data_IF_761246577505
#
_entry.id   IF_761246577505
#
_cell.length_a   1.000
_cell.length_b   1.000
_cell.length_c   1.000
_cell.angle_alpha   90.00
_cell.angle_beta   90.00
_cell.angle_gamma   90.00
#
_symmetry.space_group_name_H-M   'P 1'
#
loop_
_entity.id
_entity.type
_entity.pdbx_description
1 polymer ?
#
# COMPACT_ATOMS: atom_id res chain seq x y z
N UNK A 1 -9.79 -23.69 15.31
CA UNK A 1 -10.79 -23.50 14.65
C UNK A 1 -10.77 -22.11 13.75
N UNK A 2 -10.57 -21.10 13.85
CA UNK A 2 -10.61 -19.85 12.87
C UNK A 2 -9.01 -20.63 11.17
N UNK A 3 -8.40 -20.44 11.76
CA UNK A 3 -7.14 -21.09 10.90
C UNK A 3 -7.42 -22.14 10.58
N UNK A 4 -7.97 -23.23 10.90
CA UNK A 4 -8.09 -24.43 10.33
C UNK A 4 -9.60 -24.34 8.99
N UNK A 5 -10.48 -23.42 9.39
CA UNK A 5 -11.50 -23.82 8.47
C UNK A 5 -10.56 -22.20 6.90
N UNK A 6 -9.73 -21.40 7.68
CA UNK A 6 -8.95 -20.62 6.15
C UNK A 6 -8.26 -21.75 5.60
N UNK A 7 -7.47 -22.73 5.87
CA UNK A 7 -6.44 -23.35 5.42
C UNK A 7 -7.54 -24.31 4.28
N UNK A 8 -8.75 -25.30 4.91
CA UNK A 8 -9.32 -25.74 4.28
C UNK A 8 -10.09 -25.05 2.99
N UNK A 9 -10.92 -23.70 3.50
CA UNK A 9 -11.11 -23.00 2.40
C UNK A 9 -9.87 -22.44 1.79
N UNK A 10 -8.82 -22.61 1.85
CA UNK A 10 -7.36 -22.26 0.43
C UNK A 10 -7.24 -23.53 -0.06
N UNK A 11 -7.30 -24.63 0.75
CA UNK A 11 -7.56 -25.62 -0.04
C UNK A 11 -8.15 -26.09 -1.15
N UNK A 12 -9.66 -25.51 -0.67
CA UNK A 12 -10.73 -26.15 -2.01
C UNK A 12 -10.76 -25.01 -2.90
N UNK A 13 -9.84 -23.72 -2.68
CA UNK A 13 -10.21 -22.88 -3.70
C UNK A 13 -8.75 -22.74 -4.60
N UNK A 14 -7.85 -23.93 -4.18
CA UNK A 14 -6.14 -23.76 -4.74
C UNK A 14 -6.87 -23.72 -6.36
N UNK A 15 -5.95 -23.10 -7.22
CA UNK A 15 -6.31 -23.79 -8.52
C UNK A 15 -7.46 -23.15 -9.55
N UNK A 16 -8.45 -22.54 -8.59
CA UNK A 16 -9.67 -21.56 -8.82
C UNK A 16 -9.36 -20.24 -9.64
N UNK A 17 -9.96 -19.87 -10.46
CA UNK A 17 -9.70 -18.51 -10.49
C UNK A 17 -10.25 -17.73 -10.36
N UNK A 18 -9.65 -16.92 -9.46
CA UNK A 18 -11.06 -15.86 -8.65
C UNK A 18 -10.76 -14.58 -9.40
N UNK A 19 -12.23 -13.72 -9.30
CA UNK A 19 -12.46 -12.37 -9.87
C UNK A 19 -12.28 -11.34 -9.03
N UNK A 20 -12.39 -11.56 -7.69
CA UNK A 20 -12.10 -10.75 -6.56
C UNK A 20 -11.79 -12.16 -5.24
N UNK A 21 -10.92 -10.98 -4.54
CA UNK A 21 -10.49 -11.83 -3.35
C UNK A 21 -10.36 -10.48 -2.31
N UNK A 22 -11.50 -11.07 -1.07
CA UNK A 22 -11.77 -10.45 -0.37
C UNK A 22 -11.00 -10.79 0.93
N UNK A 23 -10.39 -10.78 2.05
CA UNK A 23 -9.62 -10.83 3.17
C UNK A 23 -10.33 -10.20 4.05
N UNK A 24 -10.63 -8.91 3.67
CA UNK A 24 -11.00 -7.68 5.29
C UNK A 24 -11.26 -8.19 5.99
N UNK A 25 -11.39 -7.18 7.23
CA UNK A 25 -11.97 -7.62 8.41
C UNK A 25 -11.79 -8.23 9.36
N UNK A 26 -10.36 -9.40 9.39
CA UNK A 26 -9.76 -10.38 10.12
C UNK A 26 -8.29 -9.93 10.87
N UNK A 27 -8.84 -9.71 11.75
CA UNK A 27 -7.62 -9.66 12.87
C UNK A 27 -6.69 -10.66 12.77
N UNK A 28 -6.02 -11.43 11.79
CA UNK A 28 -5.48 -12.54 11.56
C UNK A 28 -3.95 -12.79 11.44
N UNK A 29 -3.38 -10.88 11.38
CA UNK A 29 -2.25 -10.98 10.95
C UNK A 29 -1.13 -11.63 10.34
N UNK A 30 -0.06 -11.88 10.25
CA UNK A 30 0.86 -12.88 9.20
C UNK A 30 -0.06 -14.23 9.42
N UNK A 31 0.10 -14.67 10.55
CA UNK A 31 -0.82 -15.85 10.80
C UNK A 31 -1.92 -16.28 9.56
N UNK A 32 -2.59 -15.65 9.49
CA UNK A 32 -3.87 -15.61 9.05
C UNK A 32 -3.46 -15.51 7.21
N UNK A 33 -2.71 -14.29 6.99
CA UNK A 33 -2.16 -14.30 5.10
C UNK A 33 -1.03 -16.01 4.90
N UNK A 34 -0.82 -16.70 5.83
CA UNK A 34 -0.02 -17.81 5.66
C UNK A 34 -1.29 -18.78 5.78
N UNK A 35 -2.03 -18.65 6.24
CA UNK A 35 -3.59 -19.49 6.30
C UNK A 35 -4.19 -20.05 5.08
N UNK A 36 -4.13 -18.63 3.99
CA UNK A 36 -4.21 -18.69 2.68
C UNK A 36 -3.30 -18.98 2.09
N UNK A 37 -2.12 -19.70 1.84
CA UNK A 37 -0.53 -20.00 1.22
C UNK A 37 -1.29 -20.42 -0.35
N UNK A 38 -1.92 -21.66 0.48
CA UNK A 38 -2.70 -22.43 -1.39
C UNK A 38 -3.13 -21.64 -1.97
N UNK A 39 -3.67 -20.54 -1.52
CA UNK A 39 -4.98 -20.26 -2.41
C UNK A 39 -3.92 -19.22 -3.11
N UNK A 40 -3.69 -18.40 -2.51
CA UNK A 40 -2.73 -17.40 -2.86
C UNK A 40 -1.20 -18.01 -3.96
N UNK A 41 -0.96 -19.17 -3.73
CA UNK A 41 0.20 -19.49 -4.82
C UNK A 41 -0.21 -19.89 -5.42
N UNK A 42 -1.58 -20.16 -5.76
CA UNK A 42 -2.29 -21.08 -7.11
C UNK A 42 -2.87 -19.79 -8.31
N UNK A 43 -2.63 -18.66 -7.67
CA UNK A 43 -2.96 -17.68 -8.84
C UNK A 43 -2.16 -16.87 -9.68
N UNK A 44 -1.45 -18.02 -10.11
CA UNK A 44 -0.65 -17.43 -11.82
C UNK A 44 -1.20 -17.29 -12.79
N UNK A 45 -2.28 -17.29 -13.00
CA UNK A 45 -3.32 -16.60 -13.77
C UNK A 45 -4.56 -15.84 -13.69
N UNK A 46 -4.43 -15.23 -12.67
CA UNK A 46 -5.10 -14.05 -11.71
C UNK A 46 -6.38 -13.59 -12.91
N UNK A 47 -7.61 -13.66 -12.67
CA UNK A 47 -8.62 -12.90 -13.27
C UNK A 47 -9.40 -11.84 -12.27
N UNK A 48 -8.08 -11.87 -11.00
CA UNK A 48 -8.62 -11.07 -10.05
C UNK A 48 -8.40 -9.74 -10.07
N UNK A 49 -9.79 -8.93 -10.43
CA UNK A 49 -9.56 -7.34 -11.05
C UNK A 49 -9.13 -6.84 -9.25
N UNK A 50 -9.40 -7.11 -8.54
CA UNK A 50 -10.00 -6.54 -6.82
C UNK A 50 -9.38 -6.92 -5.53
N UNK A 51 -8.76 -6.84 -5.12
CA UNK A 51 -8.18 -7.41 -3.39
C UNK A 51 -8.29 -6.73 -2.66
N UNK A 52 -8.48 -6.85 -1.87
CA UNK A 52 -9.02 -6.28 -0.31
C UNK A 52 -8.56 -6.93 0.53
N UNK A 53 -8.06 -6.22 1.49
CA UNK A 53 -6.92 -6.25 2.18
C UNK A 53 -7.25 -5.37 3.79
N UNK A 54 -8.62 -4.58 3.90
CA UNK A 54 -8.61 -3.31 4.94
C UNK A 54 -8.70 -4.41 6.29
N UNK A 55 -8.66 -3.35 7.15
CA UNK A 55 -9.03 -3.19 8.59
C UNK A 55 -8.51 -4.93 9.11
N UNK A 56 -7.09 -5.44 9.23
CA UNK A 56 -6.81 -6.73 8.87
C UNK A 56 -5.80 -6.89 10.16
N UNK A 57 -5.15 -5.37 10.26
CA UNK A 57 -3.83 -5.30 11.61
C UNK A 57 -3.16 -6.09 11.02
N UNK A 58 -2.56 -5.64 9.04
CA UNK A 58 -1.77 -6.32 8.97
C UNK A 58 -0.38 -5.50 8.79
N UNK A 59 0.67 -6.35 9.64
CA UNK A 59 2.07 -5.95 9.93
C UNK A 59 2.73 -5.61 8.84
N UNK A 60 4.12 -5.37 8.57
CA UNK A 60 5.15 -5.60 8.11
C UNK A 60 5.12 -6.93 7.53
N UNK A 61 5.18 -7.64 8.36
CA UNK A 61 5.71 -9.23 8.33
C UNK A 61 4.49 -9.74 7.53
N UNK A 62 3.21 -9.53 7.43
CA UNK A 62 2.00 -9.34 7.08
C UNK A 62 2.38 -9.70 5.32
N UNK A 63 2.35 -7.86 4.81
CA UNK A 63 2.76 -7.29 3.75
C UNK A 63 3.82 -7.86 3.20
N UNK A 64 4.81 -8.64 4.10
CA UNK A 64 6.05 -9.13 3.35
C UNK A 64 5.48 -11.11 2.83
N UNK A 65 4.51 -11.07 3.77
CA UNK A 65 4.12 -12.99 3.50
C UNK A 65 3.22 -12.66 1.86
N UNK A 66 2.22 -11.59 1.83
CA UNK A 66 2.11 -11.60 0.40
C UNK A 66 2.67 -11.47 -0.56
N UNK A 67 3.69 -10.19 -0.40
CA UNK A 67 4.81 -9.84 -1.21
C UNK A 67 5.27 -11.67 -1.76
N UNK A 68 5.45 -12.36 -0.91
CA UNK A 68 6.41 -13.66 -0.95
C UNK A 68 5.06 -14.73 -1.75
N UNK A 69 3.87 -14.60 -1.60
CA UNK A 69 2.91 -15.76 -1.79
C UNK A 69 2.40 -15.28 -2.92
N UNK A 70 2.10 -14.19 -3.73
CA UNK A 70 1.37 -13.61 -5.26
C UNK A 70 2.12 -13.44 -5.83
N UNK A 71 2.61 -14.90 -6.90
CA UNK A 71 2.86 -14.90 -8.24
C UNK A 71 2.94 -13.71 -9.32
N UNK A 72 1.81 -13.09 -9.32
CA UNK A 72 1.51 -12.09 -10.24
C UNK A 72 0.65 -10.96 -10.08
N UNK A 73 0.83 -9.59 -10.65
CA UNK A 73 -0.31 -8.81 -10.08
C UNK A 73 -1.29 -8.36 -11.24
N UNK A 74 -0.72 -8.95 -12.58
CA UNK A 74 -0.43 -8.00 -13.89
C UNK A 74 -1.47 -7.64 -14.32
N UNK A 75 -2.94 -8.30 -13.35
CA UNK A 75 -4.33 -8.31 -13.91
C UNK A 75 -5.04 -7.58 -12.94
N UNK A 76 -4.39 -7.36 -12.07
CA UNK A 76 -5.18 -6.29 -10.80
C UNK A 76 -5.33 -5.14 -11.19
N UNK A 77 -6.56 -4.77 -10.75
CA UNK A 77 -7.47 -3.11 -11.12
C UNK A 77 -7.66 -2.46 -9.62
N UNK A 78 -7.51 -3.13 -9.09
CA UNK A 78 -8.13 -2.47 -7.67
C UNK A 78 -7.37 -2.97 -6.67
N UNK A 79 -6.74 -2.16 -6.24
CA UNK A 79 -5.82 -2.92 -4.12
C UNK A 79 -5.62 -2.01 -3.29
N UNK A 80 -6.82 -2.71 -1.87
CA UNK A 80 -6.99 -1.76 -0.96
C UNK A 80 -6.56 -2.47 0.21
N UNK A 81 -5.29 -1.84 0.90
CA UNK A 81 -4.72 -1.94 1.86
C UNK A 81 -4.97 -1.29 2.83
N UNK A 82 -6.65 -0.54 2.93
CA UNK A 82 -6.80 0.74 3.84
C UNK A 82 -6.93 0.37 5.13
N UNK A 83 -6.08 1.22 6.32
CA UNK A 83 -6.25 1.24 7.58
C UNK A 83 -5.86 -0.14 8.41
N UNK A 84 -4.70 -0.34 7.93
CA UNK A 84 -3.42 -1.75 8.39
C UNK A 84 -2.49 -1.18 9.45
N UNK A 85 -1.40 -1.93 9.81
CA UNK A 85 0.22 -1.28 10.84
C UNK A 85 1.04 -2.12 10.24
N UNK A 86 0.84 -1.29 8.48
CA UNK A 86 2.39 -2.20 7.69
C UNK A 86 3.87 -1.45 8.07
N UNK A 87 3.08 -0.05 8.24
CA UNK A 87 4.63 1.19 7.99
C UNK A 87 5.20 1.05 6.74
N UNK A 88 6.16 1.98 6.92
CA UNK A 88 7.19 2.02 5.61
C UNK A 88 7.42 0.82 4.85
N UNK A 89 7.92 -0.42 5.65
CA UNK A 89 8.73 -1.35 5.04
C UNK A 89 7.60 -2.49 4.63
N UNK A 90 6.85 -2.52 5.30
CA UNK A 90 4.94 -3.18 4.61
C UNK A 90 4.35 -2.27 3.20
N UNK A 91 4.76 -1.14 3.52
CA UNK A 91 4.58 -0.06 1.96
C UNK A 91 5.52 -0.58 1.18
N UNK A 92 6.76 -0.72 1.28
CA UNK A 92 7.67 -1.20 0.14
C UNK A 92 7.57 -2.33 -0.16
N UNK A 93 7.36 -3.43 0.76
CA UNK A 93 6.68 -5.25 0.48
C UNK A 93 5.47 -4.87 -0.74
N UNK A 94 4.55 -3.95 -0.81
CA UNK A 94 3.33 -3.54 -1.24
C UNK A 94 3.39 -2.82 -2.83
N UNK A 95 4.61 -1.80 -2.71
CA UNK A 95 4.83 -1.53 -4.02
C UNK A 95 5.95 -2.72 -4.50
N UNK A 96 6.66 -3.22 -4.45
CA UNK A 96 7.24 -4.23 -4.92
C UNK A 96 6.56 -5.44 -5.52
N UNK A 97 5.88 -6.09 -5.10
CA UNK A 97 4.35 -6.62 -4.85
C UNK A 97 3.63 -6.41 -6.38
N UNK A 98 3.14 -5.18 -5.99
CA UNK A 98 2.96 -4.23 -7.65
C UNK A 98 3.86 -4.16 -8.67
N UNK A 99 5.06 -4.53 -8.64
CA UNK A 99 6.35 -4.16 -9.61
C UNK A 99 6.57 -5.29 -9.99
N UNK A 100 6.36 -6.28 -9.10
CA UNK A 100 6.37 -7.77 -9.61
C UNK A 100 5.96 -8.31 -10.71
N UNK A 101 4.70 -7.78 -11.42
CA UNK A 101 4.25 -7.79 -12.54
C UNK A 101 5.31 -7.36 -13.79
N UNK A 102 5.79 -6.25 -13.50
CA UNK A 102 6.84 -5.73 -14.33
C UNK A 102 8.64 -6.51 -14.29
N UNK A 103 8.35 -7.19 -13.42
CA UNK A 103 9.99 -8.23 -12.54
C UNK A 103 10.39 -9.56 -12.88
N UNK A 104 9.30 -10.04 -14.07
CA UNK A 104 9.25 -11.60 -13.94
C UNK A 104 10.63 -11.83 -14.74
N UNK A 105 11.83 -10.60 -15.05
CA UNK A 105 12.97 -10.83 -15.78
C UNK A 105 13.74 -10.85 -15.42
N UNK A 106 13.38 -12.85 -15.14
CA UNK A 106 14.76 -13.37 -15.20
C UNK A 106 14.97 -14.92 -16.24
N UNK A 107 14.26 -14.17 -17.56
CA UNK A 107 14.44 -14.85 -18.67
C UNK A 107 13.99 -14.09 -19.78
N UNK A 108 14.24 -13.26 -20.90
CA UNK A 108 14.02 -13.21 -21.90
C UNK A 108 14.48 -11.33 -22.48
N UNK A 109 15.59 -11.25 -23.01
CA UNK A 109 16.13 -10.71 -24.04
C UNK A 109 15.67 -8.84 -23.49
N UNK A 110 16.81 -8.10 -23.48
CA UNK A 110 16.61 -7.11 -23.35
C UNK A 110 16.42 -5.66 -24.04
N UNK A 111 15.45 -6.29 -25.25
CA UNK A 111 15.31 -5.32 -26.45
C UNK A 111 13.74 -5.74 -26.63
N UNK A 112 13.28 -6.85 -26.09
CA UNK A 112 11.44 -6.56 -26.14
C UNK A 112 11.05 -5.68 -25.25
N UNK A 113 11.78 -5.36 -23.70
CA UNK A 113 11.22 -4.70 -23.14
C UNK A 113 10.39 -3.52 -23.43
N UNK A 114 10.95 -2.86 -24.14
CA UNK A 114 9.91 -1.44 -24.23
C UNK A 114 8.88 -1.76 -24.54
N UNK A 115 8.64 -2.45 -25.47
CA UNK A 115 6.98 -2.93 -26.14
C UNK A 115 5.86 -3.70 -24.50
N UNK A 116 7.18 -4.63 -24.21
CA UNK A 116 6.24 -5.67 -23.09
C UNK A 116 6.03 -4.48 -22.09
N UNK A 117 6.91 -3.46 -21.80
CA UNK A 117 6.69 -2.45 -20.73
C UNK A 117 5.20 -1.84 -20.77
N UNK A 118 4.36 -1.98 -21.80
CA UNK A 118 3.39 -1.84 -21.78
C UNK A 118 2.12 -2.06 -21.73
N UNK A 119 2.58 -3.57 -21.85
CA UNK A 119 1.59 -4.95 -21.62
C UNK A 119 2.47 -5.41 -20.42
N UNK A 120 2.85 -4.88 -19.62
CA UNK A 120 3.11 -5.67 -18.60
C UNK A 120 3.13 -4.74 -17.30
N UNK A 121 2.63 -3.52 -17.56
CA UNK A 121 2.53 -2.03 -16.52
C UNK A 121 0.98 -2.77 -15.57
N UNK A 122 1.40 -2.66 -14.55
CA UNK A 122 -0.06 -3.21 -13.78
C UNK A 122 -1.20 -2.05 -14.22
N UNK A 123 -2.72 -2.72 -14.37
CA UNK A 123 -3.64 -1.83 -14.69
C UNK A 123 -4.26 -1.42 -14.06
N UNK A 124 -3.67 -1.08 -12.34
CA UNK A 124 -4.48 -0.68 -11.53
C UNK A 124 -4.65 0.91 -11.21
N UNK A 125 -6.39 0.50 -11.40
CA UNK A 125 -7.14 1.97 -11.69
C UNK A 125 -7.18 2.04 -10.00
N UNK A 126 -7.36 1.67 -9.30
CA UNK A 126 -7.80 2.33 -7.63
C UNK A 126 -6.47 1.84 -6.74
N UNK A 127 -5.79 2.77 -5.72
CA UNK A 127 -4.56 2.18 -4.92
C UNK A 127 -4.85 2.80 -3.74
N UNK A 128 -5.51 2.18 -3.09
CA UNK A 128 -5.79 2.56 -1.78
C UNK A 128 -5.20 2.39 -0.08
N UNK A 129 -4.38 3.58 -0.16
CA UNK A 129 -3.16 2.62 1.21
C UNK A 129 -3.43 3.57 2.30
N UNK A 130 -4.25 4.42 2.30
CA UNK A 130 -4.66 5.73 3.62
C UNK A 130 -4.80 4.41 5.11
N UNK A 131 -4.23 5.44 5.89
CA UNK A 131 -3.85 4.79 7.57
C UNK A 131 -3.28 3.61 7.52
N UNK A 132 -1.90 3.89 6.79
CA UNK A 132 -1.13 2.82 7.09
C UNK A 132 0.59 2.84 8.00
N UNK A 133 0.46 4.35 8.18
CA UNK A 133 1.79 4.84 8.89
C UNK A 133 3.01 5.03 8.00
N UNK A 134 2.66 5.10 7.28
CA UNK A 134 3.35 5.48 5.55
C UNK A 134 4.21 6.80 5.96
N UNK A 135 5.63 6.87 6.59
CA UNK A 135 6.26 8.14 6.69
C UNK A 135 7.14 8.74 5.58
N UNK A 136 7.87 9.96 5.38
CA UNK A 136 8.49 10.36 4.49
C UNK A 136 9.47 10.05 4.08
N UNK A 137 10.23 8.81 4.77
CA UNK A 137 11.38 8.20 4.22
C UNK A 137 11.07 7.41 3.32
N UNK A 138 10.17 6.21 3.22
CA UNK A 138 10.01 5.67 1.94
C UNK A 138 8.79 6.27 0.94
N UNK A 139 8.65 7.56 0.65
CA UNK A 139 8.20 8.39 -0.37
C UNK A 139 8.48 8.17 -1.66
N UNK A 140 9.75 8.19 -1.80
CA UNK A 140 10.76 7.90 -2.75
C UNK A 140 10.43 6.28 -3.60
N UNK A 141 10.28 5.39 -2.71
CA UNK A 141 9.92 4.05 -3.12
C UNK A 141 8.16 4.08 -3.40
N UNK A 142 7.81 4.97 -2.87
CA UNK A 142 5.78 4.89 -3.37
C UNK A 142 6.30 5.36 -4.66
N UNK A 143 6.69 6.42 -4.87
CA UNK A 143 6.91 7.55 -6.18
C UNK A 143 7.25 6.64 -7.39
N UNK A 144 8.41 5.73 -7.13
CA UNK A 144 9.01 4.54 -8.32
C UNK A 144 7.90 4.35 -8.58
N UNK A 145 7.00 3.56 -7.59
CA UNK A 145 6.09 2.72 -8.20
C UNK A 145 4.78 3.08 -8.76
N UNK A 146 4.32 4.49 -7.79
CA UNK A 146 3.12 5.01 -8.99
C UNK A 146 3.83 5.58 -10.36
N UNK A 147 4.83 5.71 -10.81
CA UNK A 147 5.27 6.36 -12.24
C UNK A 147 5.25 5.43 -13.21
N UNK A 148 4.84 3.59 -12.57
CA UNK A 148 4.21 2.78 -13.58
C UNK A 148 3.03 2.63 -13.57
N UNK A 149 2.13 3.14 -12.93
CA UNK A 149 0.78 3.08 -12.76
C UNK A 149 -0.15 3.83 -13.54
N UNK A 150 0.00 4.25 -14.90
CA UNK A 150 -0.37 5.36 -15.69
C UNK A 150 -2.26 4.91 -15.35
N UNK A 151 -2.54 3.93 -15.22
CA UNK A 151 -3.98 3.59 -15.77
C UNK A 151 -4.86 3.59 -14.34
N UNK A 152 -4.12 4.33 -13.22
CA UNK A 152 -4.44 4.85 -12.05
C UNK A 152 -6.17 6.41 -11.75
N UNK A 153 -6.83 6.32 -11.55
CA UNK A 153 -7.80 6.85 -11.34
C UNK A 153 -8.61 7.43 -10.19
N UNK A 154 -7.84 6.72 -9.11
CA UNK A 154 -8.00 6.88 -7.67
C UNK A 154 -6.90 6.18 -6.99
N UNK A 155 -6.26 7.03 -6.41
CA UNK A 155 -4.78 7.35 -5.31
C UNK A 155 -5.44 7.71 -3.96
N UNK A 156 -5.34 7.06 -2.44
CA UNK A 156 -5.73 7.32 -1.29
C UNK A 156 -4.70 7.06 -0.54
N UNK A 157 -3.65 7.80 -0.06
CA UNK A 157 -2.75 8.09 1.13
C UNK A 157 -3.12 8.57 2.27
N UNK A 158 -4.52 9.22 2.45
CA UNK A 158 -4.99 9.86 3.52
C UNK A 158 -4.01 9.50 4.75
N UNK A 159 -3.99 9.84 5.94
CA UNK A 159 -3.93 9.74 7.37
C UNK A 159 -2.36 8.67 7.55
N UNK A 160 -1.62 9.21 6.57
CA UNK A 160 -0.32 8.70 6.73
C UNK A 160 0.61 9.42 7.39
N UNK A 161 1.98 9.33 7.13
CA UNK A 161 2.98 10.38 8.10
C UNK A 161 3.89 11.06 6.87
N UNK A 162 3.36 11.29 5.72
CA UNK A 162 4.49 11.20 4.67
C UNK A 162 4.75 12.67 4.78
N UNK A 163 4.09 13.76 5.26
CA UNK A 163 4.01 15.23 5.91
C UNK A 163 4.45 15.98 4.88
N UNK A 164 5.35 17.24 4.38
CA UNK A 164 5.70 17.92 2.92
C UNK A 164 6.29 17.62 2.00
N UNK A 165 7.15 17.35 2.72
CA UNK A 165 8.56 16.33 1.70
C UNK A 165 8.32 15.13 0.65
N UNK A 166 7.10 14.31 1.71
CA UNK A 166 6.54 13.24 1.16
C UNK A 166 5.62 13.19 0.34
N UNK A 167 4.36 14.43 0.15
CA UNK A 167 3.54 14.80 -0.55
C UNK A 167 4.71 15.22 -1.63
N UNK A 168 5.74 16.19 -1.62
CA UNK A 168 5.94 16.56 -2.70
C UNK A 168 6.73 15.78 -3.66
N UNK A 169 7.11 14.56 -2.92
CA UNK A 169 7.94 13.40 -4.06
C UNK A 169 6.76 12.51 -4.00
N UNK A 170 5.60 12.52 -3.69
CA UNK A 170 4.45 11.91 -4.60
C UNK A 170 3.88 12.41 -5.73
N UNK A 171 3.66 14.07 -5.24
CA UNK A 171 3.15 14.45 -6.47
C UNK A 171 3.63 14.70 -7.59
N UNK A 172 4.86 15.06 -7.44
CA UNK A 172 6.12 14.70 -8.53
C UNK A 172 5.97 13.61 -9.58
N UNK A 173 5.84 12.54 -8.83
CA UNK A 173 5.84 11.02 -9.55
C UNK A 173 4.50 11.27 -10.36
N UNK A 174 3.67 12.29 -10.24
CA UNK A 174 2.29 12.10 -10.73
C UNK A 174 1.95 13.26 -11.74
N UNK A 175 3.44 13.78 -11.85
CA UNK A 175 3.00 14.92 -12.88
C UNK A 175 3.11 14.47 -14.26
N UNK A 176 3.45 13.32 -14.25
CA UNK A 176 3.50 12.81 -16.00
C UNK A 176 3.04 11.40 -16.14
N UNK A 177 2.23 11.14 -16.94
CA UNK A 177 1.52 9.88 -16.95
C UNK A 177 0.41 9.32 -16.43
N UNK A 178 -0.05 10.43 -15.51
CA UNK A 178 -1.86 9.86 -14.98
C UNK A 178 -2.89 10.72 -15.70
N UNK A 179 -2.91 10.89 -16.68
CA UNK A 179 -4.24 11.54 -17.43
C UNK A 179 -5.33 11.35 -16.90
N UNK A 180 -5.92 9.98 -16.23
CA UNK A 180 -6.97 9.19 -15.76
C UNK A 180 -7.25 9.24 -14.56
N UNK A 181 -6.35 9.88 -13.63
CA UNK A 181 -6.72 10.15 -12.35
C UNK A 181 -7.22 11.18 -12.52
N UNK A 182 -8.76 10.96 -11.55
CA UNK A 182 -9.70 11.43 -10.73
C UNK A 182 -10.20 11.97 -9.31
N UNK A 183 -9.18 10.87 -8.82
CA UNK A 183 -9.36 11.19 -7.48
C UNK A 183 -8.09 11.34 -6.42
N UNK A 184 -7.91 12.22 -5.54
CA UNK A 184 -6.19 12.01 -4.91
C UNK A 184 -6.64 12.79 -3.60
N UNK A 185 -6.45 11.27 -2.83
CA UNK A 185 -6.38 11.75 -1.32
C UNK A 185 -5.08 11.71 -0.60
N UNK A 186 -4.54 12.72 0.20
CA UNK A 186 -3.51 12.96 0.76
C UNK A 186 -3.68 13.42 1.94
N UNK A 187 -4.79 13.79 2.15
CA UNK A 187 -5.10 14.38 3.43
C UNK A 187 -4.96 14.15 4.80
N UNK A 188 -4.50 14.79 5.88
CA UNK A 188 -4.45 14.30 7.29
C UNK A 188 -3.42 13.65 7.38
N UNK A 189 -2.11 13.78 7.02
CA UNK A 189 -0.47 13.63 7.39
C UNK A 189 -0.06 14.04 8.57
N UNK A 190 -0.14 12.63 9.62
CA UNK A 190 0.50 13.02 11.19
C UNK A 190 2.15 13.14 11.22
N UNK A 191 2.23 14.00 12.04
CA UNK A 191 3.38 14.36 12.81
C UNK A 191 3.42 13.04 13.34
N UNK A 192 4.83 12.21 12.80
CA UNK A 192 4.74 11.31 14.05
C UNK A 192 5.85 12.12 15.14
N UNK A 193 5.07 12.00 16.46
CA UNK A 193 6.04 12.91 17.31
C UNK A 193 7.12 11.60 17.33
N UNK A 194 8.25 12.99 17.38
CA UNK A 194 9.40 12.19 17.13
C UNK A 194 9.55 10.84 18.66
N UNK A 195 9.70 9.81 18.05
CA UNK A 195 9.75 8.82 19.22
C UNK A 195 11.54 9.42 19.98
N UNK A 196 11.78 10.44 19.77
CA UNK A 196 13.43 10.83 20.53
C UNK A 196 13.06 11.67 21.63
N UNK A 197 12.38 12.19 22.04
CA UNK A 197 11.65 12.30 23.94
C UNK A 197 12.38 11.05 24.87
N UNK A 198 13.47 10.62 24.85
CA UNK A 198 14.33 10.24 25.52
C UNK A 198 15.00 11.68 26.35
N UNK A 199 14.46 12.63 26.54
CA UNK A 199 14.90 13.32 27.93
C UNK A 199 14.70 12.91 28.92
N UNK A 200 15.18 12.55 29.47
CA UNK A 200 15.73 12.46 31.08
C UNK A 200 15.17 13.75 31.85
N UNK A 201 15.14 14.80 31.31
CA UNK A 201 14.65 16.17 32.12
C UNK A 201 13.94 16.65 32.04
N UNK A 202 12.35 16.38 32.24
CA UNK A 202 11.79 17.20 31.96
C UNK A 202 11.60 17.60 33.77
N UNK A 203 12.06 18.83 33.59
CA UNK A 203 11.90 19.46 35.04
C UNK A 203 10.68 19.83 34.98
N UNK A 204 9.97 19.94 36.22
CA UNK A 204 8.39 20.59 36.23
C UNK A 204 8.54 21.95 36.61
N UNK A 205 8.66 22.34 35.96
CA UNK A 205 8.27 23.78 35.91
C UNK A 205 6.72 24.45 36.59
N UNK A 206 7.13 24.91 37.77
CA UNK A 206 6.01 25.06 39.09
C UNK A 206 4.72 26.39 38.83
N UNK A 207 4.81 25.84 37.49
CA UNK A 207 2.94 27.53 36.78
C UNK A 207 2.80 26.43 36.29
N UNK A 208 2.24 25.20 36.45
CA UNK A 208 0.64 24.31 35.75
C UNK A 208 0.23 25.20 34.00
N UNK A 209 0.90 25.32 33.77
CA UNK A 209 0.75 25.77 31.87
C UNK A 209 1.00 24.97 31.23
N UNK A 210 0.10 24.31 30.75
CA UNK A 210 -0.07 23.53 29.27
C UNK A 210 0.44 24.23 28.22
N UNK A 211 1.97 23.89 27.35
CA UNK A 211 2.39 24.99 26.40
C UNK A 211 0.97 24.41 25.68
N UNK A 212 0.53 25.97 24.95
CA UNK A 212 -0.62 25.56 23.99
C UNK A 212 0.31 25.23 22.95
N UNK A 213 0.28 24.41 21.92
CA UNK A 213 1.14 23.70 20.80
C UNK A 213 0.57 24.27 19.75
N UNK A 214 1.14 25.57 19.35
CA UNK A 214 0.66 26.72 18.28
C UNK A 214 1.17 26.48 16.58
N UNK A 215 1.48 25.17 17.06
CA UNK A 215 1.42 24.62 15.80
C UNK A 215 0.36 24.07 14.54
N UNK A 216 -0.22 25.51 14.15
CA UNK A 216 -1.17 25.69 13.26
C UNK A 216 -0.55 25.07 11.84
N UNK A 217 -1.44 23.53 12.05
CA UNK A 217 -1.54 22.50 10.71
C UNK A 217 -2.18 23.16 10.17
N UNK A 218 -2.22 24.06 8.93
CA UNK A 218 -2.98 24.75 8.26
C UNK A 218 -3.29 23.39 6.75
N UNK A 219 -4.34 22.54 7.27
CA UNK A 219 -5.22 21.77 6.15
C UNK A 219 -4.89 21.93 4.72
N UNK A 220 -4.00 22.35 4.35
CA UNK A 220 -3.87 22.53 2.80
C UNK A 220 -3.67 21.49 2.10
N UNK A 221 -3.19 20.29 2.63
CA UNK A 221 -3.64 19.01 1.28
C UNK A 221 -4.72 18.41 1.57
N UNK A 222 -5.93 18.74 0.51
CA UNK A 222 -7.52 18.17 0.73
C UNK A 222 -7.51 17.21 -0.10
N UNK A 223 -8.50 16.18 -0.33
CA UNK A 223 -8.95 15.48 -1.53
C UNK A 223 -9.30 16.60 -2.81
N UNK A 224 -8.58 16.11 -3.41
CA UNK A 224 -8.37 16.47 -4.96
C UNK A 224 -9.35 15.52 -5.81
N UNK A 225 -10.50 16.25 -6.18
CA UNK A 225 -11.58 15.41 -7.47
C UNK A 225 -11.17 16.45 -8.85
N UNK A 226 -10.83 15.51 -9.63
CA UNK A 226 -10.69 15.95 -10.80
C UNK A 226 -11.76 15.64 -11.64
N UNK A 227 -12.66 16.54 -11.83
CA UNK A 227 -13.44 16.41 -12.63
C UNK A 227 -13.51 16.07 -14.44
#
# INVERSE_FOLDING_TARGET
>A
MAFDVMRISSKVLEGDVLRYLNISDNAYGEKGVRAFEELLKSQDTLEEEELYMMNNSISEEAAKTFYELIPSTEKLKVLHFHNNMMGDEGAMFVAEMILLGDLNLENKGTLAIVNTRKQLTPQIEVLEMARNKINAKEAQALAECLTTLQSLKKLTLAENGLKDDGAVVIAKALEDGHQDLKELDVSKEYVAEDGSSNDPERDLDDDGKEEEDDGEWDSKLQVLKVE
#
